data_IF_037893867630
#
_entry.id   IF_037893867630
#
_cell.length_a   1.000
_cell.length_b   1.000
_cell.length_c   1.000
_cell.angle_alpha   90.00
_cell.angle_beta   90.00
_cell.angle_gamma   90.00
#
_symmetry.space_group_name_H-M   'P 1'
#
loop_
_entity.id
_entity.type
_entity.pdbx_description
1 polymer ?
#
# COMPACT_ATOMS: atom_id res chain seq x y z
N UNK A 1 11.21 26.03 15.24
CA UNK A 1 10.33 24.83 15.75
C UNK A 1 9.08 25.09 15.48
N UNK A 2 8.26 24.35 14.70
CA UNK A 2 8.19 22.95 14.49
C UNK A 2 7.44 22.89 12.85
N UNK A 3 8.28 22.05 12.12
CA UNK A 3 8.02 21.99 10.51
C UNK A 3 7.71 20.56 10.78
N UNK A 4 6.54 20.03 11.34
CA UNK A 4 5.81 18.36 11.28
C UNK A 4 4.26 18.59 11.59
N UNK A 5 3.46 19.32 10.72
CA UNK A 5 2.11 18.56 10.37
C UNK A 5 2.34 18.44 8.63
N UNK A 6 2.57 17.12 8.89
CA UNK A 6 2.02 16.82 6.84
C UNK A 6 0.89 15.67 8.20
N UNK A 7 -0.45 16.33 7.64
CA UNK A 7 -1.58 15.76 7.66
C UNK A 7 -1.71 14.13 7.37
N UNK A 8 -1.81 13.85 8.61
CA UNK A 8 -1.95 12.23 8.51
C UNK A 8 -3.18 11.80 7.51
N UNK A 9 -2.63 10.99 6.00
CA UNK A 9 -4.11 10.07 5.12
C UNK A 9 -4.74 9.89 6.29
N UNK A 10 -5.73 10.07 6.04
CA UNK A 10 -7.21 9.17 6.79
C UNK A 10 -7.85 8.61 5.48
N UNK A 11 -8.09 6.66 6.31
CA UNK A 11 -8.96 6.38 5.07
C UNK A 11 -10.57 6.06 5.68
N UNK A 12 -11.60 5.55 5.49
CA UNK A 12 -12.62 5.56 5.82
C UNK A 12 -12.14 3.71 6.00
N UNK A 13 -12.50 3.00 7.72
CA UNK A 13 -12.53 1.37 7.26
C UNK A 13 -13.55 0.52 8.16
N UNK A 14 -14.13 0.02 7.51
CA UNK A 14 -15.37 -1.14 7.98
C UNK A 14 -14.90 -2.20 8.91
N UNK A 15 -15.04 -2.72 10.08
CA UNK A 15 -14.59 -3.96 10.49
C UNK A 15 -15.68 -4.90 10.62
N UNK A 16 -16.05 -6.03 9.98
CA UNK A 16 -16.69 -6.53 10.00
C UNK A 16 -16.57 -7.45 11.15
N UNK A 17 -18.22 -8.84 11.26
CA UNK A 17 -17.83 -9.23 12.75
C UNK A 17 -17.21 -8.96 14.17
N UNK A 18 -17.30 -7.86 14.20
CA UNK A 18 -16.62 -7.23 15.74
C UNK A 18 -17.57 -7.65 16.56
N UNK A 19 -17.36 -8.06 17.52
CA UNK A 19 -18.17 -8.44 18.88
C UNK A 19 -18.95 -6.74 19.41
N UNK A 20 -20.23 -6.79 19.88
CA UNK A 20 -21.09 -5.75 19.85
C UNK A 20 -20.93 -5.25 21.44
N UNK A 21 -20.63 -6.53 22.14
CA UNK A 21 -20.47 -6.16 23.75
C UNK A 21 -19.06 -5.40 24.09
N UNK A 22 -17.91 -5.95 23.31
CA UNK A 22 -16.63 -5.99 23.14
C UNK A 22 -16.62 -3.69 22.37
N UNK A 23 -17.49 -3.71 21.53
CA UNK A 23 -17.59 -2.54 21.05
C UNK A 23 -18.16 -1.30 21.85
N UNK A 24 -19.58 -2.16 23.05
CA UNK A 24 -20.21 -0.89 23.86
C UNK A 24 -19.01 -0.31 25.40
N UNK A 25 -18.39 -1.74 25.40
CA UNK A 25 -16.82 -1.16 26.34
C UNK A 25 -16.11 -0.05 26.05
N UNK A 26 -16.05 -0.45 24.78
CA UNK A 26 -14.63 0.29 24.57
C UNK A 26 -14.76 1.84 24.11
N UNK A 27 -16.22 1.94 23.70
CA UNK A 27 -16.98 2.88 23.65
C UNK A 27 -17.55 3.77 25.06
N UNK A 28 -17.65 3.12 25.88
CA UNK A 28 -17.81 3.96 27.25
C UNK A 28 -16.53 4.32 27.77
N UNK A 29 -15.27 3.83 27.21
CA UNK A 29 -14.19 3.85 28.06
C UNK A 29 -13.51 5.40 27.22
N UNK A 30 -13.47 5.13 25.79
CA UNK A 30 -13.67 6.51 24.66
C UNK A 30 -14.08 7.44 25.58
N UNK A 31 -15.13 7.38 25.71
CA UNK A 31 -16.02 8.86 26.13
C UNK A 31 -15.62 9.23 27.46
N UNK A 32 -15.43 8.23 28.56
CA UNK A 32 -14.69 8.93 29.70
C UNK A 32 -13.06 9.18 29.73
N UNK A 33 -12.57 9.22 28.65
CA UNK A 33 -11.21 9.57 28.04
C UNK A 33 -11.22 10.90 27.28
N UNK A 34 -12.48 10.76 26.97
CA UNK A 34 -12.73 11.89 25.85
C UNK A 34 -11.72 11.88 24.47
N UNK A 35 -11.53 11.03 24.34
CA UNK A 35 -10.88 9.80 23.06
C UNK A 35 -12.13 9.60 21.98
N UNK A 36 -11.38 9.54 20.44
CA UNK A 36 -12.56 9.20 19.57
C UNK A 36 -12.23 7.50 19.54
N UNK A 37 -13.17 6.66 19.61
CA UNK A 37 -13.09 5.02 19.33
C UNK A 37 -11.67 5.15 18.05
N UNK A 38 -11.51 5.40 17.00
CA UNK A 38 -10.54 5.21 15.55
C UNK A 38 -9.07 4.92 16.73
N UNK A 39 -9.01 6.55 17.78
CA UNK A 39 -7.62 6.56 18.15
C UNK A 39 -7.44 5.72 19.15
N UNK A 40 -8.42 5.21 19.68
CA UNK A 40 -8.57 3.64 20.94
C UNK A 40 -8.46 2.90 19.75
N UNK A 41 -8.61 2.17 18.50
CA UNK A 41 -8.08 1.33 17.82
C UNK A 41 -6.70 1.55 17.31
N UNK A 42 -6.73 2.74 16.87
CA UNK A 42 -5.07 3.05 16.07
C UNK A 42 -3.96 2.68 17.32
N UNK A 43 -4.33 3.04 18.78
CA UNK A 43 -3.18 2.29 19.74
C UNK A 43 -3.12 0.58 20.05
N UNK A 44 -4.44 -0.04 19.76
CA UNK A 44 -4.38 -1.08 19.90
C UNK A 44 -3.97 -1.86 19.10
N UNK A 45 -3.81 -1.29 17.98
CA UNK A 45 -3.55 -1.99 16.62
C UNK A 45 -1.99 -1.60 16.83
N UNK A 46 -1.39 -0.63 16.85
CA UNK A 46 -0.03 -0.47 17.32
C UNK A 46 0.87 -1.18 18.21
N UNK A 47 -0.09 -1.49 19.18
CA UNK A 47 0.58 -2.19 20.00
C UNK A 47 0.52 -3.50 19.56
N UNK A 48 -0.62 -4.50 18.81
CA UNK A 48 -0.57 -5.15 18.89
C UNK A 48 0.75 -5.62 17.30
N UNK A 49 1.10 -4.69 16.40
CA UNK A 49 1.76 -4.61 15.23
C UNK A 49 3.65 -4.84 16.14
N UNK A 50 3.43 -3.91 17.29
CA UNK A 50 4.74 -3.99 18.43
C UNK A 50 5.09 -5.41 18.87
N UNK A 51 3.89 -5.94 19.39
CA UNK A 51 3.77 -7.20 20.23
C UNK A 51 4.77 -8.26 19.11
N UNK A 52 4.29 -8.25 17.58
CA UNK A 52 4.51 -9.08 16.97
C UNK A 52 6.24 -9.60 16.73
N UNK A 53 6.88 -8.43 16.99
CA UNK A 53 8.70 -8.65 16.48
C UNK A 53 8.73 -7.88 14.59
N UNK A 54 9.60 -7.41 14.62
CA UNK A 54 10.39 -7.31 13.63
C UNK A 54 9.39 -6.21 12.71
N UNK A 55 9.17 -4.83 13.52
CA UNK A 55 8.62 -3.92 12.99
C UNK A 55 8.79 -3.22 11.27
N UNK A 56 10.10 -3.21 11.18
CA UNK A 56 10.62 -3.22 9.94
C UNK A 56 9.77 -3.59 8.95
N UNK A 57 9.82 -4.89 8.95
CA UNK A 57 9.61 -5.67 7.83
C UNK A 57 8.22 -5.62 7.68
N UNK A 58 7.12 -5.70 8.56
CA UNK A 58 5.87 -4.66 8.76
C UNK A 58 5.65 -3.43 7.84
N UNK A 59 6.82 -2.93 7.88
CA UNK A 59 6.96 -1.30 7.31
C UNK A 59 7.12 -1.94 5.88
N UNK A 60 8.01 -2.56 5.65
CA UNK A 60 8.84 -2.67 4.09
C UNK A 60 7.48 -3.34 3.40
N UNK A 61 6.89 -4.47 3.74
CA UNK A 61 5.29 -4.83 3.40
C UNK A 61 4.30 -3.39 3.08
N UNK A 62 3.94 -2.87 3.91
CA UNK A 62 3.23 -1.26 3.86
C UNK A 62 3.71 -0.53 2.73
N UNK A 63 5.02 -0.57 2.73
CA UNK A 63 5.87 0.58 1.26
C UNK A 63 6.00 0.17 -0.02
N UNK A 64 5.44 -1.53 -0.02
CA UNK A 64 5.59 -2.22 -0.93
C UNK A 64 4.47 -1.80 -1.44
N UNK A 65 3.21 -2.17 -1.05
CA UNK A 65 2.03 -2.14 -1.23
C UNK A 65 1.59 -0.60 -1.63
N UNK A 66 1.94 -0.09 -1.00
CA UNK A 66 2.02 1.94 -1.50
C UNK A 66 3.02 2.19 -2.64
N UNK A 67 4.14 1.77 -2.51
CA UNK A 67 4.60 1.43 -3.81
C UNK A 67 3.96 0.94 -5.29
N UNK A 68 3.21 -0.18 -5.32
CA UNK A 68 2.59 -0.96 -5.92
C UNK A 68 1.30 -0.30 -6.43
N UNK A 69 1.00 0.71 -5.84
CA UNK A 69 -0.64 1.17 -5.81
C UNK A 69 0.16 2.11 -7.00
N UNK A 70 0.80 3.32 -6.38
CA UNK A 70 1.16 4.64 -7.51
C UNK A 70 1.71 3.85 -8.60
N UNK A 71 2.75 3.23 -8.53
CA UNK A 71 3.75 2.59 -9.88
C UNK A 71 2.71 2.24 -11.03
N UNK A 72 1.57 1.30 -10.39
CA UNK A 72 0.55 0.65 -11.41
C UNK A 72 -0.39 1.87 -11.63
N UNK A 73 -0.83 2.85 -10.82
CA UNK A 73 -1.54 3.81 -11.59
C UNK A 73 -1.20 4.52 -12.75
N UNK A 74 0.08 4.94 -12.11
CA UNK A 74 0.83 5.34 -13.52
C UNK A 74 1.37 4.42 -14.76
N UNK A 75 1.57 3.44 -14.39
CA UNK A 75 1.72 2.09 -15.27
C UNK A 75 0.16 2.15 -16.22
N UNK A 76 -0.47 2.20 -15.67
CA UNK A 76 -2.16 2.06 -16.01
C UNK A 76 -2.47 3.40 -16.93
N UNK A 77 -2.02 4.78 -16.51
CA UNK A 77 -2.56 5.68 -17.05
C UNK A 77 -1.70 5.88 -18.08
N UNK A 78 -0.19 5.33 -18.25
CA UNK A 78 0.53 5.26 -19.64
C UNK A 78 0.16 4.11 -20.46
N UNK A 79 -0.19 2.80 -20.35
CA UNK A 79 -0.97 1.93 -20.78
C UNK A 79 -2.07 2.43 -21.65
N UNK A 80 -3.01 3.03 -21.31
CA UNK A 80 -4.31 3.72 -21.55
C UNK A 80 -4.19 3.79 -23.20
N UNK A 81 -3.12 4.35 -23.93
CA UNK A 81 -3.09 5.01 -24.90
C UNK A 81 -2.09 3.95 -26.17
N UNK A 82 -1.89 2.70 -25.46
CA UNK A 82 -0.96 1.46 -26.06
C UNK A 82 -1.44 0.23 -25.49
N UNK A 83 -2.94 0.17 -26.15
CA UNK A 83 -2.75 -1.53 -25.62
C UNK A 83 -2.61 -2.88 -26.23
N UNK A 84 -2.14 -2.80 -27.06
CA UNK A 84 -1.34 -3.99 -28.11
C UNK A 84 -0.14 -3.88 -28.06
N UNK A 85 0.61 -3.23 -26.98
CA UNK A 85 2.30 -3.33 -26.66
C UNK A 85 2.11 -4.30 -26.42
N UNK A 86 3.50 -5.30 -26.60
CA UNK A 86 4.30 -5.63 -26.03
C UNK A 86 5.49 -5.77 -25.34
N UNK A 87 6.22 -6.15 -24.38
CA UNK A 87 7.41 -6.50 -23.58
C UNK A 87 7.09 -5.69 -22.12
N UNK A 88 7.44 -4.66 -21.69
CA UNK A 88 7.76 -4.25 -20.28
C UNK A 88 7.50 -3.08 -19.83
N UNK A 89 6.48 -2.96 -19.13
CA UNK A 89 6.46 -1.30 -18.63
C UNK A 89 7.15 -1.03 -17.19
N UNK A 90 7.95 -0.10 -17.15
CA UNK A 90 8.37 0.08 -15.77
C UNK A 90 8.27 1.59 -15.54
N UNK A 91 8.21 0.99 -13.64
CA UNK A 91 7.73 2.97 -12.98
C UNK A 91 8.43 2.96 -11.51
N UNK A 92 8.82 4.00 -10.71
CA UNK A 92 8.87 3.66 -9.94
C UNK A 92 8.61 5.27 -9.10
N UNK A 93 8.32 5.64 -7.82
CA UNK A 93 8.08 6.38 -6.92
C UNK A 93 7.06 7.40 -7.68
N UNK A 94 6.14 6.74 -8.14
CA UNK A 94 4.72 7.30 -8.99
C UNK A 94 5.34 7.70 -10.11
N UNK A 95 6.26 7.47 -10.90
CA UNK A 95 6.91 7.84 -12.20
C UNK A 95 7.11 6.88 -13.33
N UNK A 96 6.58 7.31 -14.08
CA UNK A 96 6.64 6.33 -15.67
C UNK A 96 8.08 6.49 -16.10
N UNK A 97 8.78 5.33 -16.25
CA UNK A 97 10.13 5.00 -16.70
C UNK A 97 10.24 5.30 -18.38
N UNK A 98 9.17 4.51 -18.80
CA UNK A 98 9.14 3.87 -20.25
C UNK A 98 8.57 2.71 -20.83
N UNK A 99 8.36 2.31 -21.99
CA UNK A 99 8.12 0.31 -22.19
C UNK A 99 9.84 0.32 -22.81
N UNK A 100 10.11 -1.03 -22.71
CA UNK A 100 11.11 -1.82 -22.83
C UNK A 100 10.60 -2.86 -23.06
N UNK A 101 11.62 -3.35 -24.65
CA UNK A 101 11.30 -4.98 -25.02
C UNK A 101 11.72 -6.07 -24.43
N UNK A 102 12.57 -5.69 -23.29
CA UNK A 102 12.97 -6.56 -22.53
C UNK A 102 13.29 -6.49 -21.11
N UNK A 103 13.27 -7.28 -20.36
CA UNK A 103 13.13 -7.15 -18.84
C UNK A 103 14.30 -6.49 -18.15
N UNK A 104 15.79 -6.78 -19.08
CA UNK A 104 16.96 -6.39 -18.63
C UNK A 104 16.72 -4.82 -18.95
N UNK A 105 16.41 -4.53 -19.85
CA UNK A 105 16.25 -3.31 -20.02
C UNK A 105 15.64 -2.11 -18.74
N UNK A 106 13.99 -2.40 -18.63
CA UNK A 106 13.23 -1.87 -17.14
C UNK A 106 14.18 -2.10 -16.38
N UNK A 107 14.81 -3.36 -15.64
CA UNK A 107 15.54 -3.49 -15.10
C UNK A 107 16.82 -2.60 -14.48
N UNK A 108 17.40 -2.39 -15.38
CA UNK A 108 18.73 -1.39 -15.47
C UNK A 108 17.83 0.35 -15.45
N UNK A 109 17.01 0.13 -16.02
CA UNK A 109 16.33 1.74 -16.08
C UNK A 109 15.75 1.91 -14.30
N UNK A 110 15.64 0.96 -14.04
CA UNK A 110 14.72 1.44 -12.36
C UNK A 110 16.12 1.41 -11.62
N UNK A 111 17.28 0.43 -11.84
CA UNK A 111 18.47 0.52 -11.21
C UNK A 111 19.11 1.51 -11.37
N UNK A 112 19.09 2.84 -11.87
CA UNK A 112 19.89 3.49 -12.48
C UNK A 112 19.07 5.02 -11.97
N UNK A 113 17.59 5.31 -11.70
CA UNK A 113 16.61 6.27 -12.19
C UNK A 113 15.93 5.70 -10.21
N UNK A 114 15.82 4.91 -9.87
CA UNK A 114 15.15 4.39 -8.51
C UNK A 114 16.00 4.51 -7.59
N UNK A 115 15.29 4.93 -6.08
CA UNK A 115 15.58 5.37 -5.00
C UNK A 115 15.08 4.12 -4.35
N UNK A 116 13.66 3.47 -4.83
CA UNK A 116 13.03 2.85 -3.53
C UNK A 116 12.38 1.77 -4.50
N UNK A 117 11.57 1.45 -4.00
CA UNK A 117 10.70 0.06 -4.86
C UNK A 117 9.89 0.52 -6.14
N UNK A 118 9.87 -0.40 -7.06
CA UNK A 118 9.63 -0.11 -8.43
C UNK A 118 8.40 -1.12 -9.36
N UNK A 119 8.31 -1.39 -9.63
CA UNK A 119 7.30 -1.91 -10.59
C UNK A 119 7.72 -2.27 -12.22
N UNK A 120 7.76 -3.70 -12.49
CA UNK A 120 8.37 -3.97 -13.93
C UNK A 120 6.55 -5.08 -14.09
N UNK A 121 5.54 -4.35 -15.36
CA UNK A 121 4.49 -4.86 -15.41
C UNK A 121 4.93 -5.56 -16.82
N UNK A 122 5.16 -7.03 -17.57
CA UNK A 122 4.93 -7.83 -18.60
C UNK A 122 3.67 -7.29 -19.45
N UNK A 123 3.86 -6.84 -20.53
CA UNK A 123 2.75 -6.25 -21.53
C UNK A 123 2.36 -7.34 -22.79
N UNK A 124 0.80 -7.81 -23.41
CA UNK A 124 -0.03 -7.05 -22.92
C UNK A 124 -0.22 -7.86 -21.32
N UNK A 125 -1.19 -7.12 -20.62
CA UNK A 125 -1.80 -7.37 -19.05
C UNK A 125 -2.70 -8.85 -19.68
N UNK A 126 -2.03 -10.04 -19.08
CA UNK A 126 -2.61 -11.20 -18.98
C UNK A 126 -3.67 -11.67 -17.89
N UNK A 127 -4.87 -11.62 -17.97
CA UNK A 127 -6.17 -11.27 -16.99
C UNK A 127 -5.11 -11.65 -16.03
N UNK A 128 -5.74 -10.72 -14.87
CA UNK A 128 -5.83 -10.60 -13.48
C UNK A 128 -6.42 -11.66 -12.64
N UNK A 129 -5.62 -12.46 -12.12
CA UNK A 129 -6.03 -13.32 -11.18
C UNK A 129 -5.68 -12.56 -10.14
N UNK A 130 -6.54 -12.06 -9.40
CA UNK A 130 -7.21 -11.44 -7.90
C UNK A 130 -6.40 -12.40 -7.27
N UNK A 131 -5.07 -12.48 -6.43
CA UNK A 131 -5.05 -13.62 -5.46
C UNK A 131 -4.77 -12.72 -4.05
N UNK A 132 -6.27 -12.91 -3.87
CA UNK A 132 -6.61 -12.52 -2.72
C UNK A 132 -5.96 -13.09 -1.85
N UNK A 133 -4.71 -12.56 -0.97
CA UNK A 133 -4.04 -12.94 0.38
C UNK A 133 -4.68 -13.15 1.23
N UNK A 134 -6.15 -13.42 1.23
CA UNK A 134 -7.01 -13.80 2.00
C UNK A 134 -6.31 -15.04 2.97
N UNK A 135 -5.62 -14.45 3.97
CA UNK A 135 -5.39 -16.06 5.15
C UNK A 135 -6.78 -17.21 5.48
N UNK A 136 -6.53 -18.13 5.33
CA UNK A 136 -7.67 -18.96 5.42
C UNK A 136 -8.51 -18.32 6.46
N UNK A 137 -9.85 -18.47 6.58
CA UNK A 137 -11.32 -17.98 7.18
C UNK A 137 -11.12 -19.58 8.62
#
# INVERSE_FOLDING_TARGET
>A
MNKFNTSKKTRFIGIRNFRDDLYRLVKAYASLEGRTISSIFEEAILMWIKSRGNPEEIRIWAELDEAYEGNMKTIMQSISTSKDREGYAAACEGRFLGFFNRYEEAARAIKRECKTHALILELPMRGRKIIELGLPW
#
